data_IF_236616642681
#
_entry.id   IF_236616642681
#
_cell.length_a   1.000
_cell.length_b   1.000
_cell.length_c   1.000
_cell.angle_alpha   90.00
_cell.angle_beta   90.00
_cell.angle_gamma   90.00
#
_symmetry.space_group_name_H-M   'P 1'
#
loop_
_entity.id
_entity.type
_entity.pdbx_description
1 polymer ?
#
# COMPACT_ATOMS: atom_id res chain seq x y z
N UNK A 1 26.19 9.07 -31.61
CA UNK A 1 25.67 9.68 -30.13
C UNK A 1 24.59 8.84 -28.93
N UNK A 2 25.14 7.64 -28.78
CA UNK A 2 24.55 6.73 -28.18
C UNK A 2 25.29 6.21 -27.24
N UNK A 3 26.58 5.96 -27.05
CA UNK A 3 27.56 5.27 -26.42
C UNK A 3 27.96 6.04 -25.17
N UNK A 4 28.13 7.13 -25.86
CA UNK A 4 28.58 8.19 -24.48
C UNK A 4 27.60 8.12 -23.19
N UNK A 5 26.21 8.12 -23.93
CA UNK A 5 25.00 8.18 -22.87
C UNK A 5 24.96 7.38 -21.78
N UNK A 6 25.30 5.77 -21.98
CA UNK A 6 25.32 4.75 -21.44
C UNK A 6 26.35 4.59 -20.45
N UNK A 7 27.47 5.43 -20.95
CA UNK A 7 28.44 5.79 -19.87
C UNK A 7 27.97 6.59 -19.02
N UNK A 8 27.81 7.62 -19.22
CA UNK A 8 27.23 8.84 -17.96
C UNK A 8 25.80 8.28 -17.13
N UNK A 9 25.31 7.42 -17.82
CA UNK A 9 24.16 7.03 -17.24
C UNK A 9 23.95 5.30 -17.09
N UNK A 10 24.62 4.70 -16.64
CA UNK A 10 24.92 3.45 -16.51
C UNK A 10 23.77 2.71 -15.64
N UNK A 11 22.50 1.69 -16.29
CA UNK A 11 21.76 0.98 -15.58
C UNK A 11 22.00 1.03 -14.26
N UNK A 12 20.95 0.78 -13.34
CA UNK A 12 21.58 0.60 -12.24
C UNK A 12 21.19 -1.06 -12.42
N UNK A 13 22.44 -1.40 -10.85
CA UNK A 13 22.66 -3.02 -10.75
C UNK A 13 21.37 -3.37 -10.64
N UNK A 14 20.97 -4.72 -11.01
CA UNK A 14 20.18 -5.47 -10.78
C UNK A 14 20.03 -6.06 -9.41
N UNK A 15 21.13 -6.01 -8.40
CA UNK A 15 20.47 -6.39 -7.28
C UNK A 15 20.21 -5.18 -6.31
N UNK A 16 19.79 -3.57 -7.32
CA UNK A 16 18.98 -2.74 -6.67
C UNK A 16 17.41 -2.70 -7.25
N UNK A 17 17.32 -3.51 -7.82
CA UNK A 17 16.37 -3.91 -8.09
C UNK A 17 15.06 -4.69 -7.26
N UNK A 18 13.95 -4.87 -7.25
CA UNK A 18 13.12 -5.71 -6.00
C UNK A 18 13.36 -7.28 -6.14
N UNK A 19 13.48 -7.54 -5.02
CA UNK A 19 14.10 -8.64 -4.59
C UNK A 19 12.71 -9.67 -4.69
N UNK A 20 12.96 -11.53 -5.17
CA UNK A 20 11.79 -12.18 -4.96
C UNK A 20 10.87 -11.96 -3.47
N UNK A 21 10.16 -11.49 -2.85
CA UNK A 21 8.78 -11.49 -2.01
C UNK A 21 9.07 -9.92 -1.23
N UNK A 22 10.00 -9.16 -2.00
CA UNK A 22 9.48 -7.55 -1.98
C UNK A 22 8.16 -7.70 -2.14
N UNK A 23 7.22 -6.87 -1.43
CA UNK A 23 6.43 -6.28 -2.01
C UNK A 23 6.05 -5.41 -3.33
N UNK A 24 5.76 -5.56 -4.61
CA UNK A 24 6.09 -4.34 -5.43
C UNK A 24 4.53 -3.74 -6.15
N UNK A 25 3.55 -4.26 -5.22
CA UNK A 25 2.36 -3.77 -5.83
C UNK A 25 1.84 -2.53 -5.01
N UNK A 26 1.24 -1.97 -6.13
CA UNK A 26 0.97 -0.67 -5.62
C UNK A 26 -0.32 -0.21 -5.19
N UNK A 27 -0.48 0.04 -3.86
CA UNK A 27 -1.24 0.55 -2.86
C UNK A 27 -2.13 1.48 -3.21
N UNK A 28 -3.80 1.51 -2.46
CA UNK A 28 -4.55 2.48 -2.53
C UNK A 28 -4.73 2.85 -1.11
N UNK A 29 -4.94 4.42 -1.17
CA UNK A 29 -5.60 5.40 0.02
C UNK A 29 -6.90 4.45 -0.04
N UNK A 30 -7.15 3.89 1.23
CA UNK A 30 -8.92 4.04 1.54
C UNK A 30 -9.73 4.92 1.48
N UNK A 31 -8.87 5.77 1.89
CA UNK A 31 -9.79 7.19 1.78
C UNK A 31 -9.80 8.18 0.57
N UNK A 32 -9.24 8.06 0.12
CA UNK A 32 -8.84 8.89 -1.63
C UNK A 32 -8.77 8.46 -2.29
N UNK A 33 -8.21 6.91 -2.39
CA UNK A 33 -8.27 5.99 -3.62
C UNK A 33 -6.76 6.13 -4.26
N UNK A 34 -6.38 7.08 -4.38
CA UNK A 34 -4.89 7.42 -4.83
C UNK A 34 -4.03 6.18 -4.68
N UNK A 35 -2.99 6.27 -5.34
CA UNK A 35 -2.33 5.34 -5.82
C UNK A 35 -0.91 5.93 -4.79
N UNK A 36 -0.04 4.89 -3.81
CA UNK A 36 0.63 5.39 -2.99
C UNK A 36 1.95 4.59 -3.37
N UNK A 37 3.18 5.33 -3.73
CA UNK A 37 4.37 4.44 -3.64
C UNK A 37 4.60 3.85 -2.11
N UNK A 38 4.89 2.61 -2.34
CA UNK A 38 5.38 1.85 -0.69
C UNK A 38 6.21 2.67 -0.08
N UNK A 39 6.07 3.01 1.21
CA UNK A 39 6.72 3.65 2.34
C UNK A 39 6.21 5.23 2.66
N UNK A 40 5.46 5.56 1.65
CA UNK A 40 4.36 7.04 1.91
C UNK A 40 3.22 6.77 2.11
N UNK A 41 2.75 6.50 3.07
CA UNK A 41 1.36 6.40 3.64
C UNK A 41 1.36 5.91 5.37
N UNK A 42 0.87 6.03 5.93
CA UNK A 42 -0.06 5.43 6.88
C UNK A 42 -0.49 4.06 7.08
N UNK A 43 -0.08 3.38 7.34
CA UNK A 43 -0.22 1.82 7.46
C UNK A 43 -0.91 1.41 9.14
N UNK A 44 -2.86 1.62 9.02
CA UNK A 44 -2.84 0.88 10.32
C UNK A 44 -3.43 -0.70 10.07
N UNK A 45 -2.58 -1.66 10.79
CA UNK A 45 -2.79 -2.61 11.02
C UNK A 45 -3.62 -3.09 11.86
N UNK A 46 -4.76 -3.67 11.96
CA UNK A 46 -5.65 -3.91 12.94
C UNK A 46 -5.27 -4.89 14.32
N UNK A 47 -4.55 -4.19 15.31
CA UNK A 47 -4.21 -5.43 16.56
C UNK A 47 -4.83 -6.81 16.73
N UNK A 48 -4.03 -7.57 16.00
CA UNK A 48 -4.35 -8.95 16.65
C UNK A 48 -4.26 -8.99 17.94
N UNK A 49 -5.00 -9.07 18.15
CA UNK A 49 -5.56 -9.19 20.09
C UNK A 49 -4.65 -11.06 19.94
N UNK A 50 -4.10 -11.87 20.21
CA UNK A 50 -4.05 -13.38 20.13
C UNK A 50 -5.58 -13.91 20.82
N UNK A 51 -6.14 -14.01 19.60
CA UNK A 51 -7.70 -14.61 19.48
C UNK A 51 -8.38 -15.43 18.61
N UNK A 52 -8.10 -16.82 18.77
CA UNK A 52 -8.97 -17.94 17.93
C UNK A 52 -10.06 -17.16 17.79
N UNK A 53 -10.88 -16.69 16.35
CA UNK A 53 -11.79 -16.15 16.28
C UNK A 53 -12.24 -17.13 14.86
N UNK A 54 -12.76 -17.88 14.62
CA UNK A 54 -13.48 -18.37 13.47
C UNK A 54 -14.85 -17.67 13.00
N UNK A 55 -15.30 -17.66 12.26
CA UNK A 55 -16.50 -17.21 11.59
C UNK A 55 -16.21 -15.92 10.86
N UNK A 56 -16.76 -15.78 9.39
CA UNK A 56 -17.49 -17.04 8.85
C UNK A 56 -17.95 -16.16 7.18
N UNK A 57 -17.49 -17.28 6.48
CA UNK A 57 -17.54 -16.61 4.91
C UNK A 57 -18.96 -16.27 4.64
N UNK A 58 -19.07 -14.88 4.54
CA UNK A 58 -20.24 -14.47 3.68
C UNK A 58 -19.89 -13.43 2.74
N UNK A 59 -19.54 -14.55 1.16
CA UNK A 59 -19.36 -14.08 0.25
C UNK A 59 -19.68 -12.83 -0.52
N UNK A 60 -19.36 -11.94 -0.44
CA UNK A 60 -19.34 -10.60 -1.97
C UNK A 60 -18.78 -9.85 -1.15
N UNK A 61 -17.35 -9.60 -1.05
CA UNK A 61 -16.42 -8.62 -0.93
C UNK A 61 -15.11 -9.73 -0.96
N UNK A 62 -14.43 -8.99 -1.45
CA UNK A 62 -13.31 -9.58 -2.25
C UNK A 62 -12.04 -9.61 -0.87
N UNK A 63 -11.58 -10.55 -0.57
CA UNK A 63 -10.97 -11.12 0.52
C UNK A 63 -9.78 -10.20 0.31
N UNK A 64 -9.68 -9.36 1.28
CA UNK A 64 -8.57 -8.54 1.94
C UNK A 64 -8.23 -9.50 3.29
N UNK A 65 -7.03 -10.33 2.69
CA UNK A 65 -6.22 -11.05 3.61
C UNK A 65 -5.58 -10.24 4.47
N UNK A 66 -5.52 -9.53 5.83
CA UNK A 66 -5.03 -9.15 6.14
C UNK A 66 -5.81 -7.55 6.77
N UNK A 67 -6.62 -7.02 7.80
CA UNK A 67 -7.09 -5.87 8.01
C UNK A 67 -6.70 -4.69 7.94
N UNK A 68 -5.50 -4.27 6.70
CA UNK A 68 -4.49 -3.13 6.86
C UNK A 68 -5.16 -2.30 6.45
N UNK A 69 -5.17 -1.12 6.50
CA UNK A 69 -5.74 -0.15 5.93
C UNK A 69 -4.42 0.73 5.91
N UNK A 70 -4.93 1.61 4.60
CA UNK A 70 -3.53 2.40 4.13
C UNK A 70 -4.33 4.05 3.73
N UNK A 71 -3.45 4.95 4.23
CA UNK A 71 -4.04 6.21 4.18
C UNK A 71 -2.36 6.95 3.88
N UNK A 72 -2.91 8.01 2.63
CA UNK A 72 -1.14 9.34 2.18
C UNK A 72 -0.94 9.94 3.49
N UNK A 73 -1.91 9.98 4.48
CA UNK A 73 -1.57 11.07 5.51
C UNK A 73 -2.72 10.84 6.86
N UNK A 74 -2.00 11.27 8.07
CA UNK A 74 -2.63 11.22 9.16
C UNK A 74 -4.11 11.75 9.27
N UNK A 75 -3.99 12.95 8.35
CA UNK A 75 -5.75 13.86 8.19
C UNK A 75 -6.48 12.55 7.61
N UNK A 76 -5.94 11.95 6.44
CA UNK A 76 -6.80 10.70 5.88
C UNK A 76 -7.45 9.84 6.56
N UNK A 77 -6.31 9.14 7.64
CA UNK A 77 -6.47 8.40 8.31
C UNK A 77 -8.24 9.06 9.60
N UNK A 78 -7.44 10.17 10.01
CA UNK A 78 -8.42 10.75 10.83
C UNK A 78 -10.03 11.14 10.39
N UNK A 79 -10.32 11.55 9.07
CA UNK A 79 -11.20 11.95 8.38
C UNK A 79 -11.26 10.41 7.89
N UNK A 80 -10.80 9.71 7.44
CA UNK A 80 -11.55 8.11 7.66
C UNK A 80 -12.53 7.91 9.06
N UNK A 81 -11.69 7.66 9.68
CA UNK A 81 -12.43 7.25 11.18
C UNK A 81 -13.76 8.37 11.55
N UNK A 82 -13.55 9.58 10.84
CA UNK A 82 -14.47 10.74 11.57
C UNK A 82 -15.69 10.44 10.34
N UNK A 83 -15.95 9.39 9.35
CA UNK A 83 -16.22 9.20 8.22
C UNK A 83 -16.49 9.98 7.66
N UNK A 84 -15.86 11.50 7.32
CA UNK A 84 -15.67 12.02 6.26
C UNK A 84 -15.58 11.52 4.48
N UNK A 85 -16.39 12.30 3.74
CA UNK A 85 -16.80 12.43 2.05
C UNK A 85 -15.68 13.56 1.44
N UNK A 86 -14.90 13.53 0.96
CA UNK A 86 -14.69 14.83 0.36
C UNK A 86 -15.07 14.69 -1.02
N UNK A 87 -16.11 15.11 -1.88
CA UNK A 87 -16.36 15.14 -2.87
C UNK A 87 -14.98 15.34 -3.87
N UNK A 88 -15.19 14.29 -5.13
CA UNK A 88 -14.51 14.85 -5.80
C UNK A 88 -14.88 16.34 -6.64
#
# INVERSE_FOLDING_TARGET
MWGFYKVMYPRPPKSMMPQKGDVTTPRSCDFCGHSLAEYRGVLETRPTTLGNDIDTANSNTTTKANNDLFFCNYEHQADFHADKKYSS
#
